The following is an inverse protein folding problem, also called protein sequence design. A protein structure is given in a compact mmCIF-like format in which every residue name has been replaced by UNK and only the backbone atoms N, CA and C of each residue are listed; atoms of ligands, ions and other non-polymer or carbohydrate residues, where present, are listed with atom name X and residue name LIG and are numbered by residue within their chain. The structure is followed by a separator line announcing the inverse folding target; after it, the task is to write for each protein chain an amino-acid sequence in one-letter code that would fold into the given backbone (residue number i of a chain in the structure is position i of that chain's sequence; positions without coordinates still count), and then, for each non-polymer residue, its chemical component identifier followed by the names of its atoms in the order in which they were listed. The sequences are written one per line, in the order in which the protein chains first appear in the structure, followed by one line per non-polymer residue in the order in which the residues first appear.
data_IF_926390753697
#
_entry.id   IF_926390753697
#
_cell.length_a   1.000
_cell.length_b   1.000
_cell.length_c   1.000
_cell.angle_alpha   90.00
_cell.angle_beta   90.00
_cell.angle_gamma   90.00
#
_symmetry.space_group_name_H-M   'P 1'
#
loop_
_entity.id
_entity.type
_entity.pdbx_description
1 polymer ?
#
# COMPACT_ATOMS: atom_id res chain seq x y z
N UNK A 1 -18.30 -12.75 -16.10
CA UNK A 1 -16.99 -11.88 -15.21
C UNK A 1 -16.72 -10.45 -16.03
N UNK A 2 -16.95 -9.64 -15.72
CA UNK A 2 -16.86 -8.79 -16.21
C UNK A 2 -14.62 -8.04 -16.64
N UNK A 3 -15.05 -8.00 -18.18
CA UNK A 3 -13.30 -7.95 -18.51
C UNK A 3 -12.56 -6.53 -18.03
N UNK A 4 -13.56 -5.49 -17.59
CA UNK A 4 -13.28 -4.19 -16.92
C UNK A 4 -13.34 -4.29 -15.67
N UNK A 5 -13.00 -5.36 -14.96
CA UNK A 5 -13.18 -5.09 -13.73
C UNK A 5 -10.99 -5.31 -13.03
N UNK A 6 -11.23 -3.94 -12.61
CA UNK A 6 -9.69 -3.63 -12.09
C UNK A 6 -9.70 -4.14 -10.98
N UNK A 7 -7.82 -4.44 -10.41
CA UNK A 7 -7.28 -4.67 -8.71
C UNK A 7 -7.37 -3.25 -8.52
N UNK A 8 -7.91 -3.10 -7.39
CA UNK A 8 -8.02 -1.49 -6.71
C UNK A 8 -6.75 -1.54 -5.81
N UNK A 9 -5.81 -0.86 -6.01
CA UNK A 9 -4.64 -0.43 -5.23
C UNK A 9 -5.13 0.79 -4.64
N UNK A 10 -5.18 0.97 -2.69
CA UNK A 10 -4.74 2.12 -2.04
C UNK A 10 -2.76 2.08 -2.20
N UNK A 11 -2.78 3.64 -2.10
CA UNK A 11 -0.90 4.00 -2.35
C UNK A 11 -0.99 4.93 -0.98
N UNK A 12 -0.44 4.99 0.10
CA UNK A 12 -0.53 5.95 0.64
C UNK A 12 1.29 6.56 1.31
N UNK A 13 0.81 8.02 0.43
CA UNK A 13 2.66 8.17 0.55
C UNK A 13 2.46 9.74 0.50
N UNK A 14 3.15 10.14 1.41
CA UNK A 14 2.89 11.73 1.91
C UNK A 14 4.02 12.14 1.26
N UNK A 15 4.52 11.95 0.03
CA UNK A 15 5.44 13.00 -0.99
C UNK A 15 4.65 13.31 -2.19
N UNK A 16 3.96 14.03 -2.41
CA UNK A 16 3.35 14.74 -3.80
C UNK A 16 3.98 14.01 -4.84
N UNK A 17 4.78 14.29 -5.32
CA UNK A 17 5.64 13.73 -6.45
C UNK A 17 5.52 12.28 -6.46
N UNK A 18 6.21 11.48 -5.71
CA UNK A 18 5.97 9.58 -5.63
C UNK A 18 4.69 9.81 -5.63
N UNK A 19 3.98 10.16 -5.01
CA UNK A 19 2.19 10.20 -4.85
C UNK A 19 1.94 9.96 -6.18
N UNK A 20 2.20 10.88 -7.06
CA UNK A 20 1.37 10.79 -8.32
C UNK A 20 1.99 10.01 -9.46
N UNK A 21 3.56 9.85 -9.16
CA UNK A 21 4.39 9.16 -9.87
C UNK A 21 3.89 7.45 -10.04
N UNK A 22 3.40 7.03 -8.45
CA UNK A 22 3.14 5.97 -8.34
C UNK A 22 1.46 5.59 -8.67
N UNK A 23 1.05 6.35 -8.43
CA UNK A 23 -0.75 6.83 -9.17
C UNK A 23 -0.80 6.55 -10.61
N UNK A 24 0.38 7.71 -11.42
CA UNK A 24 -0.10 7.09 -12.80
C UNK A 24 0.40 5.79 -13.66
N UNK A 25 1.72 5.22 -12.86
CA UNK A 25 2.46 4.40 -13.06
C UNK A 25 1.25 2.81 -13.14
N UNK A 26 0.64 2.65 -12.00
CA UNK A 26 0.03 1.79 -11.56
C UNK A 26 -1.68 2.16 -12.68
N UNK A 27 -2.20 2.93 -12.65
CA UNK A 27 -3.33 3.48 -13.64
C UNK A 27 -3.18 2.93 -15.08
N UNK A 28 -1.47 3.00 -15.52
CA UNK A 28 -1.06 2.72 -16.71
C UNK A 28 -1.01 1.46 -17.04
N UNK A 29 -0.64 0.71 -16.05
CA UNK A 29 -0.59 -0.72 -15.65
C UNK A 29 -2.04 -1.74 -15.43
N UNK A 30 -3.41 -0.91 -15.67
CA UNK A 30 -4.76 -1.07 -15.72
C UNK A 30 -5.12 -1.13 -14.44
N UNK A 31 -4.40 -0.89 -13.17
CA UNK A 31 -5.40 -0.88 -11.64
C UNK A 31 -6.24 0.08 -11.34
N UNK A 32 -6.93 0.28 -10.39
CA UNK A 32 -7.87 1.28 -10.00
C UNK A 32 -7.10 1.93 -9.01
N UNK A 33 -6.37 3.01 -8.71
CA UNK A 33 -5.74 3.67 -7.70
C UNK A 33 -6.54 5.03 -7.26
N UNK A 34 -6.62 4.69 -5.35
CA UNK A 34 -7.07 5.41 -4.63
C UNK A 34 -5.62 5.76 -4.08
N UNK A 35 -5.43 7.07 -3.50
CA UNK A 35 -4.37 7.64 -3.09
C UNK A 35 -4.71 8.35 -1.73
N UNK A 36 -3.70 8.34 -0.90
CA UNK A 36 -3.64 8.90 0.47
C UNK A 36 -2.32 9.57 1.12
N UNK A 37 -2.59 10.99 1.64
CA UNK A 37 -1.08 11.40 1.95
C UNK A 37 -1.06 11.15 3.24
N UNK A 38 -1.37 10.68 4.14
CA UNK A 38 -1.45 10.47 5.17
C UNK A 38 -1.94 8.99 6.01
N UNK A 39 -1.80 8.55 7.03
CA UNK A 39 -2.84 7.79 7.56
C UNK A 39 -4.21 8.08 8.02
N UNK A 40 -4.50 9.75 8.56
CA UNK A 40 -5.79 10.24 8.67
C UNK A 40 -6.87 9.70 7.02
N UNK A 41 -6.22 10.34 6.29
CA UNK A 41 -6.87 9.88 4.86
C UNK A 41 -7.00 8.40 4.92
N UNK A 42 -6.02 8.13 4.94
CA UNK A 42 -5.87 6.76 4.81
C UNK A 42 -7.07 5.49 5.59
N UNK A 43 -7.08 6.21 6.45
CA UNK A 43 -8.56 5.45 7.73
C UNK A 43 -9.77 6.33 6.91
N UNK A 44 -9.83 7.15 6.64
CA UNK A 44 -10.97 7.80 5.88
C UNK A 44 -11.59 7.00 4.73
N UNK A 45 -10.54 6.94 3.52
CA UNK A 45 -10.49 5.71 2.86
C UNK A 45 -11.27 4.01 3.13
N UNK A 46 -10.60 3.69 4.19
CA UNK A 46 -10.78 2.76 4.65
C UNK A 46 -12.05 2.53 5.35
N UNK A 47 -12.70 3.55 5.85
CA UNK A 47 -13.85 3.44 6.81
C UNK A 47 -14.93 3.81 5.74
N UNK A 48 -14.48 4.14 4.44
CA UNK A 48 -15.75 4.28 3.60
C UNK A 48 -16.26 2.86 2.79
N UNK A 49 -15.47 2.17 2.73
CA UNK A 49 -15.54 0.61 2.76
C UNK A 49 -15.35 0.05 1.24
N UNK A 50 -14.67 1.28 0.52
CA UNK A 50 -14.29 0.44 -0.77
C UNK A 50 -13.75 -1.08 -0.82
N UNK A 51 -13.88 -1.31 -1.72
CA UNK A 51 -13.28 -2.47 -2.38
C UNK A 51 -11.80 -2.39 -2.32
N UNK A 52 -10.82 -3.42 -2.02
CA UNK A 52 -9.97 -3.15 -1.81
C UNK A 52 -9.08 -4.65 -1.76
N UNK A 53 -7.96 -4.49 -3.39
CA UNK A 53 -7.37 -5.63 -3.15
C UNK A 53 -6.01 -5.69 -3.00
N UNK A 54 -5.42 -4.25 -2.68
CA UNK A 54 -3.96 -3.96 -2.20
C UNK A 54 -3.84 -3.02 -1.94
N UNK A 55 -3.15 -2.62 -0.72
CA UNK A 55 -2.37 -1.44 0.05
C UNK A 55 -1.04 -1.33 -0.37
N UNK A 56 -0.63 0.06 -0.87
CA UNK A 56 1.21 -0.12 -0.72
C UNK A 56 1.45 1.16 0.07
N UNK A 57 1.87 0.82 1.31
CA UNK A 57 2.02 2.14 2.08
C UNK A 57 3.55 2.38 2.40
N UNK A 58 3.99 3.38 3.41
CA UNK A 58 4.97 3.92 3.05
C UNK A 58 4.80 3.41 5.09
N UNK A 59 6.24 2.88 5.45
CA UNK A 59 6.24 2.72 6.79
C UNK A 59 5.92 3.96 7.38
N UNK A 60 7.05 5.25 7.25
CA UNK A 60 6.88 6.44 7.95
C UNK A 60 5.63 7.30 7.40
N UNK A 61 5.21 7.96 8.00
CA UNK A 61 3.61 8.94 7.63
C UNK A 61 4.02 10.13 8.53
N UNK A 62 3.95 11.33 8.17
CA UNK A 62 3.33 12.83 9.22
C UNK A 62 2.12 11.83 9.72
N UNK A 63 1.93 12.82 10.91
CA UNK A 63 1.02 13.16 11.74
C UNK A 63 0.93 11.63 12.85
N UNK A 64 1.77 10.87 13.67
CA UNK A 64 2.40 9.79 13.82
C UNK A 64 1.88 8.29 13.72
N UNK A 65 1.10 8.44 12.86
CA UNK A 65 0.38 7.23 12.30
C UNK A 65 1.56 6.49 10.89
N UNK A 66 1.99 5.23 11.85
CA UNK A 66 2.99 4.33 10.69
C UNK A 66 2.31 3.61 10.11
N UNK A 67 3.04 3.26 8.90
CA UNK A 67 1.85 2.22 7.81
C UNK A 67 1.95 1.17 8.19
N UNK A 68 2.49 0.60 8.93
CA UNK A 68 1.78 -0.37 9.95
C UNK A 68 0.46 -0.67 10.82
N UNK A 69 0.62 0.98 11.63
CA UNK A 69 -1.02 0.97 12.15
C UNK A 69 -1.67 1.17 11.66
N UNK A 70 -1.82 1.26 10.09
CA UNK A 70 -2.84 1.34 9.00
C UNK A 70 -3.26 0.06 8.85
N UNK A 71 -1.60 -0.32 8.56
CA UNK A 71 -2.31 -2.07 7.60
C UNK A 71 -2.93 -2.71 8.52
N UNK A 72 -2.24 -2.85 9.74
CA UNK A 72 -3.27 -4.16 11.11
C UNK A 72 -4.77 -3.76 10.60
N UNK A 73 -5.38 -2.73 11.25
CA UNK A 73 -6.80 -2.61 11.04
C UNK A 73 -7.49 -3.26 10.01
N UNK A 74 -6.89 -2.49 8.54
CA UNK A 74 -7.06 -2.85 7.35
C UNK A 74 -7.06 -4.55 6.83
N UNK A 75 -6.09 -4.92 7.02
CA UNK A 75 -6.05 -6.46 7.13
C UNK A 75 -7.10 -7.02 7.93
N UNK A 76 -7.42 -6.52 9.49
CA UNK A 76 -8.25 -7.62 10.33
C UNK A 76 -9.80 -6.69 9.47
N UNK A 77 -10.05 -6.29 9.27
CA UNK A 77 -11.56 -5.39 8.62
C UNK A 77 -11.38 -6.88 6.76
N UNK A 78 -10.66 -6.80 6.36
CA UNK A 78 -10.39 -7.05 4.77
C UNK A 78 -9.14 -8.29 5.08
N UNK A 79 -9.58 -9.66 4.87
CA UNK A 79 -8.78 -10.75 5.44
C UNK A 79 -7.41 -10.85 4.38
N UNK A 80 -8.25 -10.72 3.16
CA UNK A 80 -7.49 -11.14 2.10
C UNK A 80 -6.86 -9.68 1.17
N UNK A 81 -6.86 -8.84 2.16
CA UNK A 81 -6.02 -7.17 1.38
C UNK A 81 -4.63 -7.62 2.08
N UNK A 82 -3.83 -7.58 0.32
CA UNK A 82 -2.43 -7.54 0.13
C UNK A 82 -1.67 -6.27 0.89
N UNK A 83 -0.47 -6.36 1.55
CA UNK A 83 0.12 -5.33 1.70
C UNK A 83 1.42 -5.21 1.59
N UNK A 84 1.72 -4.05 1.13
CA UNK A 84 3.31 -3.78 0.67
C UNK A 84 3.47 -2.71 1.49
N UNK A 85 4.46 -2.53 1.71
CA UNK A 85 5.22 -1.48 2.76
C UNK A 85 6.79 -1.43 2.16
N UNK A 86 6.68 0.41 1.91
CA UNK A 86 8.17 0.69 1.42
C UNK A 86 8.77 1.93 2.43
N UNK A 87 10.26 1.59 2.54
CA UNK A 87 11.01 2.28 3.26
C UNK A 87 12.28 2.34 3.26
N UNK A 88 13.19 3.65 3.92
CA UNK A 88 14.43 3.82 3.41
C UNK A 88 14.74 3.30 4.78
N UNK A 89 14.91 2.43 5.58
CA UNK A 89 14.72 1.52 6.71
C UNK A 89 14.30 0.65 6.66
N UNK A 90 14.52 -0.51 6.10
CA UNK A 90 13.82 -2.16 6.13
C UNK A 90 13.47 -2.69 7.47
N UNK A 91 15.08 -2.00 8.13
CA UNK A 91 14.38 -3.21 9.34
C UNK A 91 13.77 -2.49 10.38
N UNK A 92 13.51 -1.17 10.40
CA UNK A 92 12.98 -0.46 11.05
C UNK A 92 11.35 -1.28 11.19
N UNK A 93 11.02 -1.79 10.01
CA UNK A 93 9.28 -2.61 9.79
C UNK A 93 9.23 -3.52 10.75
N UNK A 94 10.28 -4.34 10.31
CA UNK A 94 10.54 -5.45 11.11
C UNK A 94 10.39 -5.57 12.53
N UNK A 95 11.68 -4.35 13.39
CA UNK A 95 11.61 -4.15 14.49
C UNK A 95 10.15 -3.64 15.44
N UNK A 96 9.25 -3.61 14.79
CA UNK A 96 7.45 -2.87 15.01
C UNK A 96 6.69 -4.09 15.97
N UNK A 97 7.52 -5.20 15.33
CA UNK A 97 6.95 -6.61 15.76
C UNK A 97 5.61 -6.89 15.49
N UNK A 98 5.10 -6.43 14.61
CA UNK A 98 3.70 -6.27 14.09
C UNK A 98 3.51 -7.78 13.47
N UNK A 99 3.12 -8.67 13.95
CA UNK A 99 2.51 -10.12 12.94
C UNK A 99 2.59 -9.57 11.04
N UNK A 100 2.34 -8.77 10.54
CA UNK A 100 1.45 -8.74 9.13
C UNK A 100 3.00 -8.01 8.48
N UNK A 101 4.47 -7.57 9.51
CA UNK A 101 5.57 -7.29 8.49
C UNK A 101 6.20 -8.26 8.12
N UNK A 102 5.91 -9.97 8.97
CA UNK A 102 6.70 -11.51 8.38
C UNK A 102 5.79 -11.80 7.21
N UNK A 103 4.96 -10.83 6.81
CA UNK A 103 4.44 -11.62 5.62
C UNK A 103 3.78 -10.87 3.85
N UNK A 104 4.21 -9.58 4.47
CA UNK A 104 4.06 -8.53 3.68
C UNK A 104 5.67 -8.19 3.01
N UNK A 105 5.46 -8.36 2.19
CA UNK A 105 7.36 -7.54 1.07
C UNK A 105 7.20 -6.67 1.66
N UNK A 106 8.56 -6.02 2.13
CA UNK A 106 9.18 -4.50 2.51
C UNK A 106 10.18 -4.57 1.28
N UNK A 107 9.79 -3.13 0.75
CA UNK A 107 10.91 -2.44 -0.84
C UNK A 107 11.19 -1.45 0.04
N UNK A 108 12.43 -1.87 -0.06
CA UNK A 108 13.80 -0.21 0.26
C UNK A 108 13.91 0.50 -0.79
N UNK A 109 13.64 1.80 -0.24
CA UNK A 109 14.13 2.83 -0.73
C UNK A 109 15.38 3.27 -1.31
N UNK A 110 16.07 3.47 -2.51
CA UNK A 110 14.96 3.62 -3.15
C UNK A 110 15.06 2.47 -4.62
N UNK A 111 13.13 2.39 -5.27
CA UNK A 111 13.11 1.44 -5.41
C UNK A 111 12.61 1.41 -7.21
N UNK A 112 12.49 0.50 -7.99
CA UNK A 112 11.92 0.45 -9.21
C UNK A 112 10.64 0.30 -9.26
N UNK A 113 9.69 0.87 -10.55
CA UNK A 113 8.89 0.60 -10.36
C UNK A 113 8.28 -0.70 -10.72
N UNK A 114 9.07 -0.75 -11.67
CA UNK A 114 8.98 -2.43 -12.40
C UNK A 114 9.23 -3.57 -11.41
N UNK A 115 9.86 -3.15 -10.12
CA UNK A 115 10.08 -4.53 -9.03
C UNK A 115 9.36 -4.31 -8.24
N UNK A 116 8.39 -3.08 -8.05
CA UNK A 116 6.78 -2.75 -7.23
C UNK A 116 6.23 -3.57 -7.56
N UNK A 117 5.84 -3.23 -9.24
CA UNK A 117 4.58 -3.83 -9.93
C UNK A 117 4.80 -5.59 -10.11
N UNK A 118 6.13 -6.01 -9.91
CA UNK A 118 6.03 -7.59 -9.93
C UNK A 118 5.73 -7.90 -8.84
N UNK A 119 6.43 -7.28 -7.68
CA UNK A 119 5.48 -7.87 -6.23
C UNK A 119 3.59 -7.74 -6.64
N UNK A 120 3.70 -6.63 -6.79
CA UNK A 120 1.78 -6.39 -7.06
C UNK A 120 1.67 -7.48 -7.90
N UNK A 121 2.06 -8.07 -8.90
CA UNK A 121 1.51 -9.29 -9.62
C UNK A 121 1.27 -10.11 -8.70
N UNK A 122 2.52 -10.55 -8.27
CA UNK A 122 3.08 -12.24 -7.18
C UNK A 122 1.64 -12.13 -6.26
N UNK A 123 1.11 -10.34 -5.83
CA UNK A 123 0.06 -11.20 -4.76
C UNK A 123 -1.33 -10.77 -4.90
N UNK A 124 -1.22 -10.70 -6.25
CA UNK A 124 -2.24 -10.66 -6.64
C UNK A 124 -3.08 -11.75 -7.45
N UNK A 125 -1.95 -12.58 -7.80
CA UNK A 125 -2.50 -14.06 -8.88
C UNK A 125 -3.68 -14.71 -8.17
#
# INVERSE_FOLDING_TARGET
MSEDAQDVVLVVEDEPAIRMILRDYLAGEGYHVLVAEDGEQAFKILASKPHLDLMVTDFRLPGGISGVEIAEPAVKLRPELKVIFISGYPAEILESGSPITRKAPILAKPFDLDTLHEQIQLLLR
#
